data_IF_202820292389
#
_entry.id   IF_202820292389
#
_cell.length_a   1.000
_cell.length_b   1.000
_cell.length_c   1.000
_cell.angle_alpha   90.00
_cell.angle_beta   90.00
_cell.angle_gamma   90.00
#
_symmetry.space_group_name_H-M   'P 1'
#
loop_
_entity.id
_entity.type
_entity.pdbx_description
1 polymer ?
#
# COMPACT_ATOMS: atom_id res chain seq x y z
N UNK A 1 30.25 16.66 -33.03
CA UNK A 1 29.00 16.90 -32.35
C UNK A 1 28.30 16.04 -32.09
N UNK A 2 27.79 15.33 -32.93
CA UNK A 2 26.79 14.21 -33.01
C UNK A 2 27.15 13.33 -31.50
N UNK A 3 28.14 13.37 -31.70
CA UNK A 3 28.47 12.33 -30.53
C UNK A 3 28.34 12.47 -28.72
N UNK A 4 28.25 13.68 -28.92
CA UNK A 4 27.57 14.35 -27.57
C UNK A 4 26.46 14.13 -27.28
N UNK A 5 25.78 14.58 -28.32
CA UNK A 5 24.18 14.75 -27.95
C UNK A 5 23.83 13.47 -27.53
N UNK A 6 24.23 12.55 -28.32
CA UNK A 6 23.79 10.88 -28.32
C UNK A 6 24.02 9.92 -27.05
N UNK A 7 25.46 10.52 -26.82
CA UNK A 7 25.87 10.00 -25.67
C UNK A 7 25.50 10.62 -24.13
N UNK A 8 24.84 11.99 -24.48
CA UNK A 8 23.96 12.45 -23.22
C UNK A 8 22.34 11.76 -23.33
N UNK A 9 22.30 11.46 -24.22
CA UNK A 9 20.69 10.93 -24.31
C UNK A 9 20.39 9.55 -23.56
N UNK A 10 21.76 8.77 -24.14
CA UNK A 10 21.97 7.13 -23.47
C UNK A 10 21.88 7.20 -22.16
N UNK A 11 22.82 8.40 -21.00
CA UNK A 11 23.01 8.44 -20.04
C UNK A 11 21.69 9.03 -19.31
N UNK A 12 20.93 9.37 -20.01
CA UNK A 12 19.99 10.19 -19.54
C UNK A 12 18.62 8.90 -19.35
N UNK A 13 18.84 8.23 -20.34
CA UNK A 13 17.82 6.66 -20.61
C UNK A 13 18.46 5.94 -20.04
N UNK A 14 19.31 5.96 -19.43
CA UNK A 14 20.11 4.49 -18.23
C UNK A 14 19.58 5.22 -16.68
N UNK A 15 19.94 6.54 -16.66
CA UNK A 15 19.77 7.09 -15.25
C UNK A 15 18.23 6.32 -15.14
N UNK A 16 16.87 7.23 -15.76
CA UNK A 16 15.58 7.28 -15.61
C UNK A 16 15.50 5.72 -15.09
N UNK A 17 15.88 4.76 -16.22
CA UNK A 17 15.62 2.94 -16.18
C UNK A 17 15.95 2.72 -14.53
N UNK A 18 17.37 3.16 -14.30
CA UNK A 18 17.56 3.14 -12.83
C UNK A 18 16.75 3.89 -11.31
N UNK A 19 17.00 4.42 -11.78
CA UNK A 19 15.54 5.04 -10.77
C UNK A 19 14.09 4.42 -10.97
N UNK A 20 13.58 4.56 -12.22
CA UNK A 20 12.42 2.95 -11.77
C UNK A 20 12.57 2.03 -11.47
N UNK A 21 13.69 1.44 -11.56
CA UNK A 21 13.67 -0.46 -10.68
C UNK A 21 14.02 0.14 -9.44
N UNK A 22 14.59 1.33 -8.73
CA UNK A 22 14.40 1.65 -7.39
C UNK A 22 13.44 2.12 -6.81
N UNK A 23 12.12 2.71 -7.62
CA UNK A 23 10.88 2.82 -7.14
C UNK A 23 10.25 1.33 -7.36
N UNK A 24 10.37 0.96 -8.20
CA UNK A 24 9.16 -0.50 -8.59
C UNK A 24 9.95 -1.55 -7.43
N UNK A 25 10.73 -1.60 -6.82
CA UNK A 25 12.04 -2.15 -5.70
C UNK A 25 10.93 -1.68 -4.15
N UNK A 26 11.21 -0.25 -4.52
CA UNK A 26 10.39 0.06 -3.14
C UNK A 26 8.61 0.02 -3.21
N UNK A 27 8.54 -0.33 -3.95
CA UNK A 27 6.66 -0.67 -4.29
C UNK A 27 6.41 -2.21 -3.80
N UNK A 28 7.51 -3.26 -4.80
CA UNK A 28 7.17 -4.33 -4.44
C UNK A 28 7.96 -4.99 -3.06
N UNK A 29 8.58 -4.11 -2.06
CA UNK A 29 9.30 -4.59 -0.80
C UNK A 29 7.48 -3.69 0.48
N UNK A 30 7.24 -2.46 0.49
CA UNK A 30 6.32 -2.24 0.59
C UNK A 30 4.81 -2.85 0.68
N UNK A 31 4.70 -3.90 -0.34
CA UNK A 31 3.49 -4.42 -0.94
C UNK A 31 3.87 -6.03 -0.11
N UNK A 32 5.03 -6.14 0.25
CA UNK A 32 4.88 -7.70 0.90
C UNK A 32 5.34 -7.20 2.72
N UNK A 33 5.67 -5.90 2.78
CA UNK A 33 5.47 -5.72 4.22
C UNK A 33 4.23 -5.47 4.43
N UNK A 34 3.31 -4.85 3.38
CA UNK A 34 1.44 -4.88 4.14
C UNK A 34 1.01 -6.68 4.30
N UNK A 35 1.37 -7.55 3.38
CA UNK A 35 0.61 -8.86 3.35
C UNK A 35 1.12 -9.31 4.56
N UNK A 36 2.67 -9.25 4.66
CA UNK A 36 3.31 -9.71 5.83
C UNK A 36 2.62 -9.28 7.36
N UNK A 37 2.03 -8.18 7.59
CA UNK A 37 1.83 -7.50 8.33
C UNK A 37 0.25 -7.98 9.36
N UNK A 38 -0.22 -7.91 7.97
CA UNK A 38 -1.65 -8.33 7.79
C UNK A 38 -1.86 -9.79 8.55
N UNK A 39 -1.06 -10.46 8.04
CA UNK A 39 -1.17 -11.69 8.34
C UNK A 39 -0.34 -12.54 9.40
N UNK A 40 0.30 -10.84 10.65
CA UNK A 40 0.56 -11.48 11.54
C UNK A 40 -0.18 -10.58 12.46
N UNK A 41 -1.55 -9.76 12.09
CA UNK A 41 -2.43 -9.25 12.81
C UNK A 41 -1.74 -8.20 13.37
N UNK A 42 -0.69 -7.28 12.80
CA UNK A 42 0.07 -6.44 13.39
C UNK A 42 -0.27 -4.91 12.55
N UNK A 43 -0.16 -3.52 13.29
CA UNK A 43 0.01 -2.71 12.00
C UNK A 43 0.89 -2.46 11.34
N UNK A 44 0.73 -1.51 10.65
CA UNK A 44 1.94 -0.36 9.68
C UNK A 44 2.36 0.45 10.30
N UNK A 45 3.70 1.25 10.16
CA UNK A 45 3.79 2.25 10.41
C UNK A 45 4.29 3.02 9.40
N UNK A 46 3.21 4.06 9.16
CA UNK A 46 3.39 4.95 7.90
C UNK A 46 3.03 6.61 8.59
N UNK A 47 4.45 7.33 7.89
CA UNK A 47 3.95 9.02 8.42
C UNK A 47 3.78 9.25 9.51
N UNK A 48 4.17 8.50 10.78
CA UNK A 48 4.00 8.71 11.73
C UNK A 48 2.80 8.37 12.15
N UNK A 49 2.12 7.38 11.99
CA UNK A 49 0.90 6.52 12.26
C UNK A 49 0.94 5.41 12.10
N UNK A 50 0.17 4.30 12.90
CA UNK A 50 0.36 3.43 12.64
C UNK A 50 -1.28 2.92 12.39
N UNK A 51 -1.61 1.65 11.18
CA UNK A 51 -2.40 1.82 10.34
C UNK A 51 -2.67 0.08 10.93
N UNK A 52 -3.71 -0.27 11.12
CA UNK A 52 -4.55 -1.86 11.62
C UNK A 52 -5.40 -1.83 10.02
N UNK A 53 -4.72 -3.47 9.50
CA UNK A 53 -5.00 -3.54 8.09
C UNK A 53 -6.18 -4.63 8.29
N UNK A 54 -7.46 -4.56 7.64
CA UNK A 54 -8.29 -5.50 7.55
C UNK A 54 -8.65 -6.29 5.87
N UNK A 55 -8.76 -7.15 5.45
CA UNK A 55 -9.01 -7.61 4.55
C UNK A 55 -11.04 -6.94 4.16
N UNK A 56 -11.27 -7.15 2.81
CA UNK A 56 -12.30 -6.56 2.21
C UNK A 56 -13.40 -7.60 3.33
N UNK A 57 -13.33 -8.77 3.62
CA UNK A 57 -14.69 -9.38 4.12
C UNK A 57 -14.99 -9.21 5.36
N UNK A 58 -13.56 -9.03 6.27
CA UNK A 58 -13.46 -8.72 7.44
C UNK A 58 -14.00 -6.76 7.81
N UNK A 59 -13.72 -6.08 6.69
CA UNK A 59 -13.97 -4.81 6.86
C UNK A 59 -15.65 -4.88 6.75
N UNK A 60 -16.23 -5.77 5.61
CA UNK A 60 -17.70 -5.92 5.66
C UNK A 60 -18.68 -6.21 6.62
N UNK A 61 -18.03 -7.67 7.52
CA UNK A 61 -18.59 -7.80 8.33
C UNK A 61 -18.73 -7.10 9.50
N UNK A 62 -17.70 -6.35 9.47
CA UNK A 62 -17.48 -4.93 11.09
C UNK A 62 -18.57 -3.94 10.93
N UNK A 63 -18.79 -3.79 9.49
CA UNK A 63 -20.11 -2.93 9.34
C UNK A 63 -21.28 -3.69 9.19
N UNK A 64 -21.40 -4.71 8.83
CA UNK A 64 -22.74 -5.48 9.07
C UNK A 64 -23.07 -5.57 10.76
N UNK A 65 -22.18 -5.64 11.57
CA UNK A 65 -22.34 -5.87 12.95
C UNK A 65 -21.98 -4.93 13.75
N UNK A 66 -21.80 -3.82 13.24
CA UNK A 66 -22.17 -2.06 13.86
C UNK A 66 -23.44 -1.96 13.09
N UNK A 67 -23.71 -2.38 11.66
CA UNK A 67 -25.57 -2.16 11.59
C UNK A 67 -26.64 -2.77 12.67
N UNK A 68 -26.13 -4.14 12.45
CA UNK A 68 -27.23 -4.66 13.65
C UNK A 68 -27.18 -4.20 14.67
N UNK A 69 -26.39 -4.02 15.66
CA UNK A 69 -25.94 -3.42 16.69
C UNK A 69 -26.60 -2.11 17.00
N UNK A 70 -26.38 -1.26 16.00
CA UNK A 70 -27.45 0.00 16.12
C UNK A 70 -29.08 -0.32 15.78
N UNK A 71 -29.27 -1.52 14.91
CA UNK A 71 -31.06 -1.83 15.14
C UNK A 71 -31.63 -2.45 16.25
N UNK A 72 -30.48 -3.02 16.87
CA UNK A 72 -31.02 -4.00 17.95
C UNK A 72 -31.16 -2.70 19.21
N UNK A 73 -30.20 -2.02 19.02
CA UNK A 73 -30.20 -0.86 20.43
C UNK A 73 -31.78 0.24 20.24
N UNK A 74 -31.98 0.48 18.69
CA UNK A 74 -33.23 1.41 19.00
C UNK A 74 -34.51 0.65 18.43
N UNK A 75 -34.70 -0.72 18.03
CA UNK A 75 -35.95 -1.29 18.05
C UNK A 75 -35.86 -3.06 18.43
N UNK A 76 -35.06 -3.10 18.94
CA UNK A 76 -34.29 -4.51 20.04
C UNK A 76 -35.93 -4.27 21.16
N UNK A 77 -36.40 -5.40 21.59
CA UNK A 77 -37.49 -5.09 22.98
C UNK A 77 -36.27 -5.62 24.16
#
# INVERSE_FOLDING_TARGET
MKDLFGEKEIIENETKQVFLQGVNAGIHYMMDKIERQYKKGKPIQANGSLYWLKDAKENLRDIMDDMEAEYNKKYGK
#
